data_IF_832973017086
#
_entry.id   IF_832973017086
#
_cell.length_a   1.000
_cell.length_b   1.000
_cell.length_c   1.000
_cell.angle_alpha   90.00
_cell.angle_beta   90.00
_cell.angle_gamma   90.00
#
_symmetry.space_group_name_H-M   'P 1'
#
loop_
_entity.id
_entity.type
_entity.pdbx_description
1 polymer ?
#
# COMPACT_ATOMS: atom_id res chain seq x y z
N UNK A 1 -29.39 16.86 13.06
CA UNK A 1 -28.73 16.96 14.38
C UNK A 1 -27.68 18.11 14.17
N UNK A 2 -28.08 19.40 14.73
CA UNK A 2 -26.79 20.28 14.41
C UNK A 2 -25.69 20.65 15.36
N UNK A 3 -24.47 20.89 15.08
CA UNK A 3 -23.36 20.75 15.29
C UNK A 3 -22.97 21.35 17.27
N UNK A 4 -23.80 21.93 17.60
CA UNK A 4 -23.76 22.27 18.52
C UNK A 4 -24.66 21.72 19.67
N UNK A 5 -25.07 20.60 19.21
CA UNK A 5 -25.85 19.59 19.86
C UNK A 5 -25.22 18.58 20.72
N UNK A 6 -24.09 18.89 20.18
CA UNK A 6 -22.95 17.30 20.41
C UNK A 6 -22.36 17.34 21.50
N UNK A 7 -22.16 16.25 21.98
CA UNK A 7 -21.25 16.50 23.32
C UNK A 7 -19.82 16.73 23.51
N UNK A 8 -19.45 17.56 23.96
CA UNK A 8 -17.83 17.71 24.03
C UNK A 8 -17.23 17.56 24.95
N UNK A 9 -16.02 17.52 24.63
CA UNK A 9 -14.94 17.21 23.85
C UNK A 9 -15.32 15.47 22.73
N UNK A 10 -15.20 16.11 22.10
CA UNK A 10 -15.49 14.88 20.06
C UNK A 10 -15.32 15.29 18.91
N UNK A 11 -14.25 14.24 18.33
CA UNK A 11 -14.67 13.84 16.93
C UNK A 11 -15.80 14.14 16.33
N UNK A 12 -15.97 14.78 15.56
CA UNK A 12 -17.24 14.38 14.37
C UNK A 12 -16.27 14.07 13.19
N UNK A 13 -17.26 12.93 12.54
CA UNK A 13 -16.84 13.00 10.90
C UNK A 13 -18.13 13.15 10.48
N UNK A 14 -17.78 13.69 9.18
CA UNK A 14 -18.89 13.84 8.11
C UNK A 14 -18.73 12.57 7.06
N UNK A 15 -20.17 11.91 7.01
CA UNK A 15 -20.08 10.82 6.11
C UNK A 15 -20.13 11.24 4.40
N UNK A 16 -21.17 12.17 4.21
CA UNK A 16 -21.32 12.55 3.26
C UNK A 16 -20.16 13.23 2.52
N UNK A 17 -19.12 13.86 3.52
CA UNK A 17 -17.84 13.92 2.75
C UNK A 17 -16.91 12.88 2.45
N UNK A 18 -16.88 11.69 3.11
CA UNK A 18 -15.81 10.89 3.31
C UNK A 18 -16.80 10.35 1.91
N UNK A 19 -17.93 9.62 1.79
CA UNK A 19 -18.72 9.44 0.27
C UNK A 19 -18.25 9.35 -0.71
N UNK A 20 -18.11 11.40 -0.53
CA UNK A 20 -17.64 11.73 -2.10
C UNK A 20 -16.08 11.97 -2.47
N UNK A 21 -15.63 11.61 -1.22
CA UNK A 21 -14.18 11.23 -1.31
C UNK A 21 -13.47 9.74 -2.01
N UNK A 22 -14.70 9.08 -1.40
CA UNK A 22 -14.72 7.27 -2.39
C UNK A 22 -15.15 7.12 -3.33
N UNK A 23 -15.82 8.51 -4.02
CA UNK A 23 -16.48 8.21 -5.07
C UNK A 23 -15.45 8.68 -6.14
N UNK A 24 -14.47 9.99 -5.30
CA UNK A 24 -13.23 9.87 -6.34
C UNK A 24 -12.24 8.22 -6.96
N UNK A 25 -12.31 8.12 -5.62
CA UNK A 25 -11.41 6.46 -5.32
C UNK A 25 -11.94 5.81 -6.14
N UNK A 26 -12.95 5.65 -6.31
CA UNK A 26 -13.80 4.21 -7.03
C UNK A 26 -13.98 4.46 -8.86
N UNK A 27 -14.06 5.63 -9.20
CA UNK A 27 -13.70 6.27 -10.56
C UNK A 27 -12.23 6.12 -10.68
N UNK A 28 -11.21 6.54 -10.02
CA UNK A 28 -10.07 6.30 -10.31
C UNK A 28 -9.51 4.56 -10.62
N UNK A 29 -10.44 3.46 -9.51
CA UNK A 29 -10.17 1.85 -9.72
C UNK A 29 -11.06 1.49 -11.06
N UNK A 30 -12.08 2.22 -11.36
CA UNK A 30 -12.66 1.84 -12.81
C UNK A 30 -12.34 2.33 -13.53
N UNK A 31 -11.51 3.64 -13.70
CA UNK A 31 -11.05 3.78 -15.04
C UNK A 31 -9.85 3.31 -15.35
N UNK A 32 -9.16 2.74 -14.07
CA UNK A 32 -7.22 2.97 -14.46
C UNK A 32 -7.47 0.94 -14.41
N UNK A 33 -8.03 0.57 -13.61
CA UNK A 33 -8.10 -0.81 -13.31
C UNK A 33 -7.34 -0.85 -12.51
N UNK A 34 -6.72 0.20 -11.68
CA UNK A 34 -5.85 0.15 -10.35
C UNK A 34 -6.79 -0.12 -9.07
N UNK A 35 -6.37 -0.69 -7.70
CA UNK A 35 -6.49 -1.37 -6.80
C UNK A 35 -5.97 -0.37 -5.60
N UNK A 36 -7.35 0.42 -5.05
CA UNK A 36 -6.79 0.95 -3.95
C UNK A 36 -7.25 0.64 -2.44
N UNK A 37 -6.03 1.02 -1.81
CA UNK A 37 -5.89 0.12 -0.25
C UNK A 37 -6.27 1.28 0.53
N UNK A 38 -7.05 1.23 1.80
CA UNK A 38 -7.26 1.93 2.44
C UNK A 38 -6.20 2.21 3.74
N UNK A 39 -4.79 3.01 3.68
CA UNK A 39 -4.15 3.24 4.64
C UNK A 39 -4.66 3.20 5.97
N UNK A 40 -4.55 2.17 6.91
CA UNK A 40 -5.37 2.46 8.42
C UNK A 40 -4.51 2.83 9.61
N UNK A 41 -3.01 3.16 8.97
CA UNK A 41 -2.16 3.94 9.99
C UNK A 41 -3.04 5.32 10.12
N UNK A 42 -3.46 5.65 9.08
CA UNK A 42 -4.00 7.37 9.09
C UNK A 42 -5.35 7.52 9.34
N UNK A 43 -5.77 6.35 8.71
CA UNK A 43 -7.46 6.51 9.14
C UNK A 43 -8.05 5.11 9.65
N UNK A 44 -8.80 4.96 11.09
CA UNK A 44 -8.66 3.46 11.38
C UNK A 44 -9.74 3.65 12.26
N UNK A 45 -10.79 4.79 11.85
CA UNK A 45 -11.93 4.59 12.47
C UNK A 45 -13.25 3.64 11.54
N UNK A 46 -12.99 2.13 12.53
CA UNK A 46 -13.58 0.94 11.96
C UNK A 46 -14.99 0.94 12.10
N UNK A 47 -15.39 1.46 12.30
CA UNK A 47 -17.07 1.98 12.12
C UNK A 47 -17.85 2.20 10.76
N UNK A 48 -16.73 3.16 10.26
CA UNK A 48 -16.78 3.42 8.64
C UNK A 48 -16.28 2.45 7.47
N UNK A 49 -15.33 1.23 8.21
CA UNK A 49 -14.58 0.43 7.08
C UNK A 49 -16.14 -0.35 6.18
N UNK A 50 -16.94 -0.86 6.60
CA UNK A 50 -18.40 -1.65 5.77
C UNK A 50 -18.65 -0.30 4.67
N UNK A 51 -18.90 0.39 5.13
CA UNK A 51 -19.03 1.79 4.40
C UNK A 51 -18.21 1.90 3.25
N UNK A 52 -16.88 2.19 3.46
CA UNK A 52 -15.63 2.84 2.88
C UNK A 52 -15.34 1.03 1.56
N UNK A 53 -15.14 -0.20 2.14
CA UNK A 53 -15.27 -1.33 1.55
C UNK A 53 -16.21 -1.53 0.61
N UNK A 54 -17.32 -0.72 0.26
CA UNK A 54 -18.06 -0.89 -1.16
C UNK A 54 -17.53 0.13 -2.35
N UNK A 55 -16.44 1.21 -2.03
CA UNK A 55 -15.81 1.89 -2.93
C UNK A 55 -14.60 1.07 -3.19
N UNK A 56 -13.79 0.93 -2.37
CA UNK A 56 -12.46 0.57 -2.63
C UNK A 56 -11.89 -0.96 -2.05
N UNK A 57 -10.84 -1.32 -2.83
CA UNK A 57 -10.41 -2.55 -2.94
C UNK A 57 -9.98 -3.18 -1.60
N UNK A 58 -9.63 -2.75 -0.50
CA UNK A 58 -9.44 -3.53 0.59
C UNK A 58 -8.54 -2.15 1.45
N UNK A 59 -7.56 -2.80 2.47
CA UNK A 59 -6.83 -2.44 3.45
C UNK A 59 -4.93 -2.53 3.48
N UNK A 60 -4.34 -1.05 3.77
CA UNK A 60 -3.45 -2.03 4.46
C UNK A 60 -2.76 -1.93 5.53
N UNK A 61 -2.18 -2.25 6.49
CA UNK A 61 -1.50 -2.66 7.39
C UNK A 61 -0.24 -2.04 7.97
N UNK A 62 -0.28 -1.53 9.01
CA UNK A 62 1.94 -1.11 9.41
C UNK A 62 2.07 -2.45 10.64
N UNK A 63 1.00 -3.77 10.60
CA UNK A 63 1.09 -4.65 11.81
C UNK A 63 0.14 -5.36 11.90
N UNK A 64 0.26 -6.26 12.80
CA UNK A 64 -0.95 -7.46 12.86
C UNK A 64 -2.11 -6.33 13.60
N UNK A 65 -2.44 -5.61 14.54
CA UNK A 65 -3.16 -5.40 15.36
C UNK A 65 -4.00 -4.58 13.75
N UNK A 66 -3.78 -3.89 13.03
CA UNK A 66 -4.22 -3.55 11.92
C UNK A 66 -5.02 -4.31 10.71
N UNK A 67 -4.02 -5.42 10.38
CA UNK A 67 -4.41 -6.27 9.95
C UNK A 67 -5.61 -7.09 10.12
N UNK A 68 -5.44 -7.17 11.39
CA UNK A 68 -6.64 -8.26 12.25
C UNK A 68 -7.95 -6.94 11.94
N UNK A 69 -7.56 -6.15 12.24
CA UNK A 69 -8.88 -4.68 11.93
C UNK A 69 -9.11 -5.21 10.63
N UNK A 70 -8.76 -4.77 9.85
CA UNK A 70 -9.04 -4.58 8.39
C UNK A 70 -9.81 -6.32 7.88
N UNK A 71 -9.28 -7.12 8.45
CA UNK A 71 -9.41 -8.56 8.09
C UNK A 71 -11.03 -9.10 8.96
N UNK A 72 -11.24 -8.28 9.93
CA UNK A 72 -12.02 -8.46 10.48
C UNK A 72 -13.67 -7.64 10.74
N UNK A 73 -13.40 -6.19 10.23
CA UNK A 73 -14.30 -5.46 9.94
C UNK A 73 -14.75 -4.19 8.43
N UNK A 74 -13.50 -4.90 7.27
CA UNK A 74 -13.53 -4.25 5.55
C UNK A 74 -13.75 -6.09 5.61
N UNK A 75 -13.14 -6.88 6.02
CA UNK A 75 -13.56 -8.51 5.24
C UNK A 75 -13.22 -8.46 3.71
N UNK A 76 -12.32 -7.27 3.25
CA UNK A 76 -11.95 -7.35 1.72
C UNK A 76 -10.48 -7.70 1.77
N UNK A 77 -9.98 -7.31 0.35
CA UNK A 77 -8.15 -7.81 0.21
C UNK A 77 -7.49 -6.95 1.17
N UNK A 78 -6.16 -7.24 1.89
CA UNK A 78 -5.76 -6.95 3.06
C UNK A 78 -3.83 -7.10 3.19
N UNK A 79 -3.66 -6.16 3.05
CA UNK A 79 -2.28 -6.08 2.99
C UNK A 79 -1.73 -5.75 4.21
N UNK A 80 -0.44 -5.88 4.83
CA UNK A 80 0.21 -5.49 5.33
C UNK A 80 1.84 -5.31 4.74
N UNK A 81 2.37 -4.66 5.58
CA UNK A 81 4.11 -3.91 5.26
C UNK A 81 4.50 -3.23 7.11
N UNK A 82 5.61 -4.15 7.52
CA UNK A 82 6.22 -3.58 8.45
C UNK A 82 7.81 -3.74 8.02
N UNK A 83 8.20 -2.63 8.99
CA UNK A 83 10.28 -2.77 9.09
C UNK A 83 10.50 -4.01 9.52
N UNK A 84 9.79 -4.84 10.63
CA UNK A 84 9.92 -5.60 10.68
C UNK A 84 8.75 -6.76 11.63
N UNK A 85 8.84 -8.19 11.29
CA UNK A 85 8.17 -8.90 11.72
C UNK A 85 8.21 -9.46 13.21
N UNK A 86 7.61 -9.82 13.77
CA UNK A 86 8.02 -11.01 15.19
C UNK A 86 7.37 -12.08 14.32
N UNK A 87 7.92 -13.55 14.84
CA UNK A 87 7.67 -14.86 13.99
C UNK A 87 6.17 -15.09 14.65
N UNK A 88 5.61 -15.06 15.66
CA UNK A 88 4.50 -14.91 16.53
C UNK A 88 3.34 -13.96 15.66
N UNK A 89 3.29 -13.13 15.61
CA UNK A 89 2.41 -11.87 14.57
C UNK A 89 2.56 -12.73 13.07
N UNK A 90 3.97 -13.32 12.49
CA UNK A 90 3.75 -14.03 11.25
C UNK A 90 2.69 -15.33 11.09
N UNK A 91 2.87 -15.80 12.21
CA UNK A 91 1.90 -17.03 12.24
C UNK A 91 0.55 -16.56 12.24
N UNK A 92 -0.03 -15.25 12.59
CA UNK A 92 -1.59 -15.30 12.27
C UNK A 92 -1.55 -14.61 10.60
N UNK A 93 -0.38 -13.46 10.38
CA UNK A 93 -0.46 -12.36 9.29
C UNK A 93 -0.89 -13.29 8.02
N UNK A 94 0.28 -14.56 8.51
CA UNK A 94 -0.33 -15.80 6.80
C UNK A 94 -1.57 -16.71 6.73
N UNK A 95 -2.22 -16.01 7.99
CA UNK A 95 -3.71 -16.64 7.85
C UNK A 95 -4.85 -15.46 7.20
N UNK A 96 -4.36 -14.17 7.73
CA UNK A 96 -5.76 -13.44 7.31
C UNK A 96 -5.03 -12.31 6.39
N UNK A 97 -4.03 -12.08 5.77
CA UNK A 97 -3.59 -11.27 5.22
C UNK A 97 -3.50 -11.78 3.14
N UNK A 98 -3.65 -10.59 2.16
CA UNK A 98 -3.57 -11.52 1.22
C UNK A 98 -2.31 -11.44 0.37
N UNK A 99 -1.58 -10.63 0.75
CA UNK A 99 -0.11 -9.72 0.54
C UNK A 99 0.39 -9.25 2.27
N UNK A 100 1.66 -9.91 1.86
CA UNK A 100 2.85 -9.63 2.96
C UNK A 100 4.36 -8.87 2.24
N UNK A 101 4.07 -7.71 2.47
CA UNK A 101 5.40 -7.06 2.01
C UNK A 101 6.69 -7.28 2.91
N UNK A 102 7.81 -8.04 2.55
CA UNK A 102 9.04 -7.06 3.32
C UNK A 102 9.82 -6.64 3.28
N UNK A 103 10.68 -6.07 4.55
CA UNK A 103 11.72 -4.57 4.21
C UNK A 103 12.80 -4.74 3.38
N UNK A 104 13.18 -6.40 3.53
CA UNK A 104 14.43 -6.58 3.42
C UNK A 104 14.11 -8.75 2.45
N UNK A 105 15.48 -9.12 1.80
CA UNK A 105 15.88 -10.17 1.67
C UNK A 105 15.76 -10.69 2.59
N UNK A 106 16.71 -10.88 3.78
CA UNK A 106 17.10 -11.43 4.93
C UNK A 106 15.72 -11.84 5.61
N UNK A 107 14.68 -10.77 5.64
CA UNK A 107 13.18 -11.16 5.94
C UNK A 107 12.35 -11.97 5.44
N UNK A 108 12.27 -11.72 4.14
CA UNK A 108 12.10 -13.02 3.26
C UNK A 108 12.41 -14.06 3.37
N UNK A 109 13.42 -14.55 3.80
CA UNK A 109 14.36 -15.64 3.61
C UNK A 109 14.01 -16.50 4.72
N UNK A 110 13.74 -15.39 5.59
CA UNK A 110 13.34 -16.19 7.24
C UNK A 110 11.75 -16.99 7.17
N UNK A 111 10.80 -16.19 6.33
CA UNK A 111 9.42 -16.57 6.43
C UNK A 111 8.77 -16.86 5.33
N UNK A 112 9.74 -16.96 4.19
CA UNK A 112 9.48 -17.36 3.16
C UNK A 112 8.39 -19.37 2.59
N UNK A 113 9.10 -20.02 3.81
CA UNK A 113 8.37 -21.30 3.71
C UNK A 113 6.93 -21.38 4.58
N UNK A 114 7.21 -20.05 5.56
CA UNK A 114 5.90 -19.69 6.44
C UNK A 114 4.58 -19.57 5.29
N UNK A 115 4.89 -18.78 4.60
CA UNK A 115 4.26 -17.95 3.26
C UNK A 115 4.01 -19.01 2.18
N UNK A 116 4.95 -19.66 1.65
CA UNK A 116 4.75 -20.60 0.60
C UNK A 116 3.41 -21.94 1.56
N UNK A 117 3.52 -22.11 2.83
CA UNK A 117 2.63 -23.25 3.19
C UNK A 117 1.35 -22.66 3.99
N UNK A 118 1.42 -21.31 3.55
CA UNK A 118 -0.06 -20.53 4.22
C UNK A 118 -1.98 -20.86 3.72
N UNK A 119 -1.46 -21.32 2.20
CA UNK A 119 -2.51 -22.18 2.28
C UNK A 119 -3.17 -23.28 2.49
N UNK A 120 -2.07 -24.25 3.87
CA UNK A 120 -2.45 -25.08 4.22
C UNK A 120 -3.80 -24.81 5.59
N UNK A 121 -3.30 -23.39 5.82
CA UNK A 121 -4.16 -22.71 6.89
C UNK A 121 -5.06 -21.57 6.89
N UNK A 122 -5.29 -20.96 5.79
CA UNK A 122 -5.98 -20.33 5.15
C UNK A 122 -7.59 -20.94 4.86
N UNK A 123 -8.09 -20.28 5.33
CA UNK A 123 -10.13 -20.44 4.97
C UNK A 123 -10.04 -20.29 3.29
N UNK A 124 -9.37 -19.71 2.56
CA UNK A 124 -9.45 -19.81 1.24
C UNK A 124 -8.80 -20.80 0.19
N UNK A 125 -7.88 -21.19 1.19
CA UNK A 125 -6.84 -22.11 0.23
C UNK A 125 -5.85 -21.61 -0.38
N UNK A 126 -5.74 -20.25 -0.68
CA UNK A 126 -4.74 -19.68 -1.32
C UNK A 126 -3.34 -19.44 -0.87
N UNK A 127 -2.29 -19.17 -0.67
CA UNK A 127 -0.86 -19.00 -0.23
C UNK A 127 -0.71 -17.72 -0.49
N UNK A 128 -0.58 -16.87 0.72
CA UNK A 128 -0.61 -15.09 0.70
C UNK A 128 0.90 -14.72 -0.30
N UNK A 129 0.18 -13.81 -1.10
CA UNK A 129 1.45 -13.16 -1.87
C UNK A 129 2.64 -12.37 -1.15
N UNK A 130 4.08 -12.33 -1.63
CA UNK A 130 4.91 -11.92 -1.04
C UNK A 130 5.47 -10.96 -2.26
N UNK A 131 6.14 -9.49 -0.91
CA UNK A 131 6.71 -8.35 -2.09
C UNK A 131 8.06 -8.19 -1.36
N UNK A 132 8.41 -7.54 -1.90
CA UNK A 132 9.51 -6.96 -1.29
C UNK A 132 9.73 -5.13 -1.46
N UNK A 133 9.36 -4.78 -0.48
CA UNK A 133 9.78 -3.10 -0.57
C UNK A 133 11.04 -2.80 -1.30
N UNK A 134 10.94 -1.82 -1.92
CA UNK A 134 11.94 -1.46 -2.91
C UNK A 134 12.80 0.18 -2.08
N UNK A 135 13.54 0.70 -1.80
CA UNK A 135 13.67 1.93 -1.66
C UNK A 135 14.49 2.78 -3.26
N UNK A 136 13.99 3.28 -4.10
CA UNK A 136 14.37 3.61 -5.49
C UNK A 136 15.81 4.76 -5.03
N UNK A 137 15.89 5.27 -3.96
CA UNK A 137 16.82 6.50 -3.57
C UNK A 137 16.99 7.62 -4.47
N UNK A 138 15.20 7.84 -4.72
CA UNK A 138 14.91 9.22 -5.21
C UNK A 138 14.05 10.07 -3.94
N UNK A 139 13.79 11.17 -3.53
CA UNK A 139 13.16 11.68 -2.70
C UNK A 139 12.82 13.42 -3.39
N UNK A 140 11.33 13.04 -3.42
CA UNK A 140 10.97 14.63 -3.75
C UNK A 140 10.36 15.49 -2.71
N UNK A 141 10.58 15.00 -1.22
CA UNK A 141 10.84 15.90 -0.02
C UNK A 141 11.66 16.87 -0.07
N UNK A 142 10.82 17.93 0.31
CA UNK A 142 11.24 19.32 0.53
C UNK A 142 11.41 19.65 1.92
N UNK A 143 12.32 20.14 2.65
CA UNK A 143 12.21 20.82 3.87
C UNK A 143 11.73 19.80 5.26
N UNK A 144 11.14 18.84 5.07
CA UNK A 144 10.90 17.77 6.48
C UNK A 144 11.78 16.38 5.97
N UNK A 145 13.04 15.98 5.92
CA UNK A 145 14.37 15.09 6.34
C UNK A 145 13.20 14.09 7.05
N UNK A 146 12.47 14.01 8.34
CA UNK A 146 12.27 13.10 9.22
C UNK A 146 11.11 12.31 8.65
N UNK A 147 10.31 12.84 7.22
CA UNK A 147 9.47 12.12 7.30
C UNK A 147 9.75 11.60 5.46
N UNK A 148 10.66 11.90 5.03
CA UNK A 148 11.48 11.48 3.95
C UNK A 148 11.60 10.01 4.06
N UNK A 149 11.16 8.86 3.30
CA UNK A 149 11.17 7.36 3.32
C UNK A 149 12.43 6.84 2.45
N UNK A 150 12.48 7.70 1.40
CA UNK A 150 13.81 7.57 1.01
C UNK A 150 14.84 8.23 1.08
N UNK A 151 15.24 8.98 2.08
CA UNK A 151 16.12 10.38 2.53
C UNK A 151 17.46 9.19 3.01
N UNK A 152 18.69 10.17 2.80
CA UNK A 152 19.95 8.99 3.25
C UNK A 152 19.87 8.75 4.49
N UNK A 153 20.03 7.53 4.80
CA UNK A 153 20.09 6.46 5.97
C UNK A 153 18.33 6.06 6.18
N UNK A 154 17.76 6.27 4.89
CA UNK A 154 16.35 5.36 5.47
C UNK A 154 16.55 3.81 6.01
N UNK A 155 16.04 3.36 6.55
CA UNK A 155 15.90 1.74 6.79
C UNK A 155 14.74 0.90 5.97
N UNK A 156 13.94 1.71 5.17
CA UNK A 156 12.71 2.01 4.48
C UNK A 156 13.26 0.86 3.13
N UNK A 157 13.24 -0.61 3.12
CA UNK A 157 13.07 -1.61 1.78
C UNK A 157 14.69 -1.05 1.10
N UNK A 158 14.65 -2.01 0.31
CA UNK A 158 15.70 -2.65 -0.42
C UNK A 158 16.54 -1.35 -1.47
N UNK A 159 17.79 -1.33 -1.72
CA UNK A 159 18.51 -0.06 -2.26
C UNK A 159 18.85 -1.01 -3.46
N UNK A 160 19.29 -0.45 -4.46
CA UNK A 160 19.53 -1.02 -5.71
C UNK A 160 20.48 -2.08 -5.48
N UNK A 161 22.00 -1.46 -4.66
CA UNK A 161 23.21 -2.40 -3.90
C UNK A 161 22.76 -3.62 -3.14
N UNK A 162 21.56 -3.33 -2.83
CA UNK A 162 21.08 -4.77 -1.36
C UNK A 162 19.97 -5.58 -2.13
N UNK A 163 19.47 -4.93 -3.35
CA UNK A 163 18.72 -6.28 -4.14
C UNK A 163 19.38 -7.33 -5.06
N UNK A 164 18.64 -8.60 -4.19
CA UNK A 164 19.01 -9.68 -4.91
C UNK A 164 18.35 -10.67 -5.59
N UNK A 165 18.52 -10.09 -7.04
CA UNK A 165 18.02 -11.10 -7.95
C UNK A 165 17.34 -12.90 -7.57
N UNK A 166 18.76 -12.99 -7.24
CA UNK A 166 18.94 -14.47 -7.18
C UNK A 166 17.84 -14.97 -5.74
N UNK A 167 17.17 -13.92 -5.34
CA UNK A 167 16.72 -14.49 -4.64
C UNK A 167 14.95 -13.99 -4.82
N UNK A 168 14.25 -13.60 -6.15
CA UNK A 168 13.40 -13.25 -6.20
C UNK A 168 12.27 -14.62 -6.56
N UNK A 169 13.21 -16.12 -6.26
CA UNK A 169 11.60 -17.10 -6.61
C UNK A 169 10.59 -16.88 -5.26
N UNK A 170 9.62 -17.15 -5.94
CA UNK A 170 8.60 -16.57 -5.05
C UNK A 170 7.94 -15.69 -4.04
N UNK A 171 8.72 -14.67 -4.86
CA UNK A 171 8.16 -12.60 -4.98
C UNK A 171 7.18 -12.56 -5.89
N UNK A 172 6.32 -12.12 -5.65
CA UNK A 172 5.06 -11.95 -6.55
C UNK A 172 4.92 -10.32 -6.64
N UNK A 173 5.65 -9.57 -6.10
CA UNK A 173 5.44 -7.95 -6.33
C UNK A 173 6.44 -7.48 -5.95
N UNK A 174 6.84 -5.90 -6.38
CA UNK A 174 7.44 -5.03 -5.39
C UNK A 174 6.25 -3.84 -4.97
N UNK A 175 6.81 -3.21 -3.91
CA UNK A 175 6.06 -2.60 -3.44
C UNK A 175 7.31 -0.78 -3.27
N UNK A 176 7.12 -0.21 -3.28
CA UNK A 176 7.53 1.26 -3.11
C UNK A 176 7.07 2.11 -2.22
N UNK A 177 7.21 3.09 -1.48
CA UNK A 177 6.61 4.40 -0.56
C UNK A 177 7.70 5.45 -0.89
N UNK A 178 7.46 6.21 -1.31
CA UNK A 178 8.37 7.47 -1.51
C UNK A 178 7.82 9.19 -0.92
N UNK A 179 6.07 8.86 -1.01
CA UNK A 179 5.47 10.42 -0.64
C UNK A 179 5.17 10.48 0.51
N UNK A 180 5.25 12.04 1.22
CA UNK A 180 4.32 12.21 2.24
C UNK A 180 3.74 13.47 1.88
N UNK A 181 2.43 13.58 1.60
CA UNK A 181 1.29 14.89 1.89
C UNK A 181 1.94 15.88 0.40
N UNK A 182 1.93 14.94 -0.29
CA UNK A 182 2.66 15.38 -2.10
C UNK A 182 1.88 14.93 -3.13
N UNK A 183 2.22 15.12 -4.38
CA UNK A 183 1.25 15.21 -5.64
C UNK A 183 1.62 14.17 -6.89
N UNK A 184 0.88 14.22 -7.83
CA UNK A 184 0.97 12.71 -8.73
C UNK A 184 2.30 13.03 -9.13
N UNK A 185 2.77 14.02 -9.37
CA UNK A 185 3.76 14.64 -10.21
C UNK A 185 5.51 14.14 -9.62
N UNK A 186 5.20 14.63 -8.02
CA UNK A 186 6.17 13.36 -7.40
C UNK A 186 6.27 11.85 -7.55
N UNK A 187 5.26 11.40 -7.35
CA UNK A 187 4.83 10.22 -7.64
C UNK A 187 5.68 9.94 -9.28
N UNK A 188 5.28 10.57 -10.62
CA UNK A 188 5.74 10.54 -11.37
C UNK A 188 7.66 10.58 -11.56
N UNK A 189 7.99 11.38 -10.31
CA UNK A 189 9.34 11.14 -10.63
C UNK A 189 10.00 10.15 -9.71
N UNK A 190 9.62 9.90 -8.65
CA UNK A 190 10.00 8.60 -7.99
C UNK A 190 9.71 7.36 -8.80
N UNK A 191 8.68 6.99 -9.51
CA UNK A 191 7.96 6.08 -10.47
C UNK A 191 9.32 6.28 -11.28
N UNK A 192 10.14 6.45 -11.56
CA UNK A 192 10.57 7.19 -13.02
C UNK A 192 12.53 6.53 -12.45
N UNK A 193 12.67 7.14 -11.38
CA UNK A 193 13.99 6.83 -10.74
C UNK A 193 13.46 5.04 -10.62
N UNK A 194 12.53 4.52 -9.54
CA UNK A 194 11.93 3.06 -9.24
C UNK A 194 12.14 2.62 -10.74
N UNK A 195 11.69 2.47 -11.76
CA UNK A 195 11.43 1.74 -13.31
C UNK A 195 13.17 1.90 -13.84
N UNK A 196 13.53 2.82 -13.80
CA UNK A 196 15.64 3.01 -14.12
C UNK A 196 16.11 1.77 -13.48
N UNK A 197 16.05 1.69 -12.02
CA UNK A 197 16.60 0.76 -11.85
C UNK A 197 16.00 -1.37 -11.37
N UNK A 198 14.69 -0.81 -11.17
CA UNK A 198 14.11 -2.06 -11.19
C UNK A 198 12.64 -2.50 -11.92
N UNK A 199 12.87 -1.57 -13.23
CA UNK A 199 11.80 -1.93 -14.27
C UNK A 199 11.52 -3.28 -14.78
N UNK A 200 12.86 -3.51 -15.43
CA UNK A 200 13.04 -4.77 -15.56
C UNK A 200 12.35 -6.07 -14.89
N UNK A 201 12.36 -6.06 -13.57
CA UNK A 201 11.90 -6.78 -12.60
C UNK A 201 10.35 -7.23 -13.19
N UNK A 202 9.58 -5.75 -13.00
CA UNK A 202 8.36 -5.69 -12.84
C UNK A 202 7.73 -6.96 -14.37
N UNK A 203 7.98 -7.16 -15.29
CA UNK A 203 7.95 -8.57 -16.40
C UNK A 203 7.63 -9.91 -15.61
N UNK A 204 8.50 -9.79 -14.54
CA UNK A 204 8.35 -11.41 -13.65
C UNK A 204 7.68 -11.38 -11.83
N UNK A 205 6.90 -9.86 -12.20
CA UNK A 205 5.78 -9.85 -11.39
C UNK A 205 4.13 -10.11 -11.29
N UNK A 206 3.82 -10.15 -10.46
CA UNK A 206 1.97 -10.01 -10.47
C UNK A 206 1.62 -8.92 -10.10
N UNK A 207 2.31 -7.86 -9.51
CA UNK A 207 1.87 -6.75 -9.13
C UNK A 207 2.80 -5.97 -8.90
N UNK A 208 2.44 -4.70 -8.64
CA UNK A 208 3.49 -3.29 -8.28
C UNK A 208 2.15 -2.48 -7.04
N UNK A 209 2.71 -2.34 -6.23
CA UNK A 209 2.14 -1.95 -4.96
C UNK A 209 2.95 0.05 -5.03
N UNK A 210 2.65 1.33 -5.15
CA UNK A 210 3.17 2.51 -5.55
C UNK A 210 2.99 2.99 -4.07
N UNK A 211 2.49 2.78 -2.77
CA UNK A 211 2.57 2.89 -1.24
C UNK A 211 1.54 4.35 -1.69
N UNK A 212 1.37 5.02 -0.66
CA UNK A 212 0.45 6.16 -0.68
C UNK A 212 1.32 7.81 -0.34
N UNK A 213 0.50 8.33 0.53
CA UNK A 213 1.76 9.70 0.72
C UNK A 213 1.35 11.23 -0.52
N UNK A 214 0.24 10.60 -1.18
CA UNK A 214 -0.29 11.79 -2.25
C UNK A 214 -1.83 11.96 -1.89
N UNK A 215 -2.46 13.23 -1.56
CA UNK A 215 -3.34 13.54 -1.76
C UNK A 215 -4.46 13.21 -2.64
N UNK A 216 -5.03 12.60 -3.24
CA UNK A 216 -5.81 11.76 -4.40
C UNK A 216 -6.53 13.21 -4.43
N UNK A 217 -8.14 13.17 -3.04
CA UNK A 217 -9.17 13.64 -3.05
C UNK A 217 -9.04 15.39 -3.16
N UNK A 218 -7.86 15.66 -2.95
CA UNK A 218 -7.18 16.93 -2.51
C UNK A 218 -8.24 18.02 -4.05
N UNK A 219 -8.45 19.27 -3.95
CA UNK A 219 -9.15 19.74 -5.40
C UNK A 219 -8.46 20.21 -6.24
N UNK A 220 -6.83 20.27 -5.59
CA UNK A 220 -5.71 20.67 -7.05
C UNK A 220 -4.50 19.70 -6.82
N UNK A 221 -5.10 18.33 -6.66
CA UNK A 221 -4.21 17.04 -6.98
C UNK A 221 -4.20 17.11 -8.78
N UNK A 222 -3.52 16.35 -9.58
CA UNK A 222 -3.48 16.08 -11.29
C UNK A 222 -3.93 14.70 -10.85
N UNK A 223 -5.44 14.71 -10.44
CA UNK A 223 -5.52 13.13 -10.84
C UNK A 223 -5.36 12.64 -12.16
N UNK A 224 -5.25 13.49 -13.08
CA UNK A 224 -5.12 12.87 -14.84
C UNK A 224 -4.08 12.53 -14.85
N UNK A 225 -2.74 13.02 -14.17
CA UNK A 225 -1.11 12.85 -13.99
C UNK A 225 -1.15 11.39 -13.56
N UNK A 226 -1.89 11.08 -12.35
CA UNK A 226 -2.04 9.84 -11.90
C UNK A 226 -2.57 9.03 -12.35
N UNK A 227 -3.63 8.93 -13.36
CA UNK A 227 -4.43 8.18 -14.51
C UNK A 227 -3.55 7.89 -15.59
N UNK A 228 -2.57 8.99 -16.13
CA UNK A 228 -1.59 8.49 -17.08
C UNK A 228 -0.71 7.66 -16.82
N UNK A 229 0.30 7.74 -15.75
CA UNK A 229 0.87 6.98 -14.89
C UNK A 229 0.38 5.73 -14.65
N UNK A 230 -0.46 5.22 -13.90
CA UNK A 230 -1.32 4.12 -14.06
C UNK A 230 -1.30 3.29 -15.75
N UNK A 231 -1.77 4.02 -16.14
CA UNK A 231 -2.04 3.21 -17.55
C UNK A 231 -1.25 2.67 -18.23
N UNK A 232 0.10 3.44 -17.99
CA UNK A 232 1.62 3.24 -18.57
C UNK A 232 1.93 1.88 -18.17
N UNK A 233 1.99 1.59 -16.60
CA UNK A 233 3.03 0.95 -16.35
C UNK A 233 1.88 -0.27 -16.62
N UNK A 234 0.37 -0.41 -16.88
CA UNK A 234 -0.34 -1.42 -17.03
C UNK A 234 -0.19 -1.75 -18.22
N UNK A 235 0.02 -0.78 -19.12
CA UNK A 235 0.17 -1.26 -20.59
C UNK A 235 1.40 -1.82 -20.93
N UNK A 236 2.73 -1.26 -20.03
CA UNK A 236 4.29 -1.86 -20.12
C UNK A 236 4.76 -3.23 -19.74
N UNK A 237 4.10 -3.12 -18.54
CA UNK A 237 3.97 -4.50 -17.89
C UNK A 237 3.03 -5.24 -17.28
N UNK A 238 3.31 -6.70 -16.78
CA UNK A 238 2.05 -7.54 -16.96
C UNK A 238 1.42 -7.40 -15.08
N UNK A 239 1.20 -6.19 -14.68
CA UNK A 239 1.35 -5.96 -13.37
C UNK A 239 -0.21 -5.70 -13.11
N UNK A 240 -0.79 -6.32 -11.96
CA UNK A 240 -1.92 -5.31 -11.35
C UNK A 240 -1.13 -4.11 -10.16
N UNK A 241 -1.69 -2.73 -10.12
CA UNK A 241 -1.31 -1.93 -10.20
C UNK A 241 -2.07 -1.55 -8.39
N UNK A 242 -1.68 -1.30 -7.19
CA UNK A 242 -1.80 -1.00 -5.96
C UNK A 242 -1.72 0.41 -5.61
N UNK A 243 -2.54 1.27 -5.03
CA UNK A 243 -2.37 2.55 -4.54
C UNK A 243 -2.50 2.23 -2.83
N UNK A 244 -1.69 3.06 -1.87
CA UNK A 244 -2.15 3.46 -0.47
C UNK A 244 -2.67 4.68 0.48
N UNK A 245 -3.77 5.05 -0.38
CA UNK A 245 -3.68 6.71 0.47
C UNK A 245 -4.27 6.64 1.73
N UNK A 246 -3.96 7.32 2.51
CA UNK A 246 -4.31 7.71 3.49
C UNK A 246 -4.87 8.66 4.10
N UNK A 247 -4.84 9.95 3.52
CA UNK A 247 -5.39 11.00 3.55
C UNK A 247 -6.34 11.83 2.37
N UNK A 248 -7.19 10.59 1.73
CA UNK A 248 -7.74 10.57 0.95
C UNK A 248 -9.58 11.18 1.52
#
# INVERSE_FOLDING_TARGET
>A
MMWKDLPTPCYVVDEGKIRKNLEILADLEQECGCHILLAQKAFSMYSLYPMIGQYISGTTASGLYEARLGYEEMGKENHVFAPAYKEKDMEELVQICDHIIFNSFAQYEKYKEMCRESAKVRKDKKAVSVGIRINPQCSTQEGHEIYDPCGYASRLGVTEEQFREDLLEGVEGLHFHTLCEQNADDLVTTFQAFEKKFGKYLYRMKWLNMGGGHHITRENYQIETLKKLIRYIRETYPVEVYLEPGEA
#
